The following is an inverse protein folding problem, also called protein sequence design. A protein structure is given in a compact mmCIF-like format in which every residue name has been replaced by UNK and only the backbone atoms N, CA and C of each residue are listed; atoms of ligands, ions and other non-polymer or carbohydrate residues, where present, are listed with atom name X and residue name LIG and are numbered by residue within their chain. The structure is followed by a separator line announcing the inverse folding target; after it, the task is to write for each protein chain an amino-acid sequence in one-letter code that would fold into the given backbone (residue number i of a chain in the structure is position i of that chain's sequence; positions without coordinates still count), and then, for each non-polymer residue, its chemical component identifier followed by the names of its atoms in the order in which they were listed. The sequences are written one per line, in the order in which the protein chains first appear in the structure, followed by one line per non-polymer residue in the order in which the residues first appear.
data_IF_699075015696
#
_entry.id   IF_699075015696
#
_cell.length_a   1.000
_cell.length_b   1.000
_cell.length_c   1.000
_cell.angle_alpha   90.00
_cell.angle_beta   90.00
_cell.angle_gamma   90.00
#
_symmetry.space_group_name_H-M   'P 1'
#
loop_
_entity.id
_entity.type
_entity.pdbx_description
1 polymer ?
#
# COMPACT_ATOMS: atom_id res chain seq x y z
N UNK A 1 -51.17 -15.80 4.79
CA UNK A 1 -50.60 -17.33 4.83
C UNK A 1 -49.67 -17.32 5.85
N UNK A 2 -49.13 -18.35 6.75
CA UNK A 2 -48.81 -18.46 7.98
C UNK A 2 -47.26 -18.88 7.50
N UNK A 3 -45.86 -17.82 7.60
CA UNK A 3 -44.79 -17.77 7.77
C UNK A 3 -44.53 -19.16 8.33
N UNK A 4 -43.94 -20.32 7.77
CA UNK A 4 -43.27 -21.64 8.51
C UNK A 4 -41.96 -21.09 9.40
N UNK A 5 -41.84 -21.81 10.40
CA UNK A 5 -40.57 -21.35 11.15
C UNK A 5 -39.25 -21.92 10.46
N UNK A 6 -39.46 -22.42 9.22
CA UNK A 6 -38.29 -22.59 8.41
C UNK A 6 -37.79 -21.37 7.16
N UNK A 7 -39.20 -20.86 6.94
CA UNK A 7 -38.68 -19.34 5.98
C UNK A 7 -38.55 -18.20 7.08
N UNK A 8 -38.22 -18.08 8.35
CA UNK A 8 -37.84 -17.57 8.84
C UNK A 8 -36.52 -17.55 8.95
N UNK A 9 -36.51 -18.49 9.41
CA UNK A 9 -34.85 -19.16 9.24
C UNK A 9 -34.28 -19.16 8.11
N UNK A 10 -34.50 -18.94 6.96
CA UNK A 10 -34.13 -18.99 5.59
C UNK A 10 -33.81 -17.40 5.43
N UNK A 11 -34.27 -16.74 6.44
CA UNK A 11 -34.33 -15.48 5.75
C UNK A 11 -32.94 -14.83 6.60
N UNK A 12 -32.82 -15.16 7.88
CA UNK A 12 -31.78 -15.01 8.26
C UNK A 12 -30.48 -15.51 8.15
N UNK A 13 -30.76 -16.66 6.80
CA UNK A 13 -29.35 -17.40 6.35
C UNK A 13 -29.10 -16.72 5.73
N UNK A 14 -29.94 -16.15 4.44
CA UNK A 14 -29.99 -15.03 3.34
C UNK A 14 -29.00 -13.79 4.16
N UNK A 15 -30.02 -13.04 4.97
CA UNK A 15 -29.24 -11.64 5.62
C UNK A 15 -28.16 -11.87 6.03
N UNK A 16 -27.73 -12.89 6.96
CA UNK A 16 -26.26 -13.79 7.09
C UNK A 16 -25.19 -13.54 6.02
N UNK A 17 -25.49 -14.30 4.89
CA UNK A 17 -24.66 -14.34 3.62
C UNK A 17 -24.51 -12.67 3.01
N UNK A 18 -25.73 -11.95 2.80
CA UNK A 18 -25.87 -10.73 2.31
C UNK A 18 -24.46 -10.06 3.46
N UNK A 19 -24.55 -10.14 4.50
CA UNK A 19 -23.75 -9.28 5.35
C UNK A 19 -21.99 -9.94 5.34
N UNK A 20 -22.37 -11.32 4.68
CA UNK A 20 -21.01 -12.20 5.07
C UNK A 20 -19.96 -11.36 3.39
N UNK A 21 -20.71 -11.01 2.31
CA UNK A 21 -20.55 -10.78 1.04
C UNK A 21 -20.42 -9.29 1.42
N UNK A 22 -20.39 -8.84 1.90
CA UNK A 22 -20.50 -6.87 2.12
C UNK A 22 -19.16 -6.97 3.01
N UNK A 23 -18.86 -7.60 3.80
CA UNK A 23 -17.43 -7.85 4.62
C UNK A 23 -16.40 -8.44 4.06
N UNK A 24 -16.69 -9.33 3.07
CA UNK A 24 -15.70 -9.89 1.67
C UNK A 24 -15.37 -8.38 1.31
N UNK A 25 -15.98 -7.73 0.68
CA UNK A 25 -15.59 -6.99 -0.47
C UNK A 25 -14.74 -5.73 0.63
N UNK A 26 -15.17 -5.25 1.91
CA UNK A 26 -14.76 -4.43 2.22
C UNK A 26 -13.76 -4.88 2.60
N UNK A 27 -12.84 -6.08 3.12
CA UNK A 27 -11.77 -6.95 3.28
C UNK A 27 -11.06 -6.55 2.00
N UNK A 28 -11.12 -7.11 0.86
CA UNK A 28 -10.60 -6.83 -0.51
C UNK A 28 -10.40 -5.16 -1.05
N UNK A 29 -10.94 -4.21 -0.27
CA UNK A 29 -11.00 -3.04 -0.57
C UNK A 29 -9.14 -2.84 0.43
N UNK A 30 -9.48 -3.01 1.72
CA UNK A 30 -8.66 -2.76 2.85
C UNK A 30 -7.60 -3.22 2.87
N UNK A 31 -7.39 -4.87 1.96
CA UNK A 31 -5.74 -5.07 1.40
C UNK A 31 -5.36 -4.57 0.43
N UNK A 32 -6.29 -4.22 -0.67
CA UNK A 32 -5.61 -2.81 -2.27
C UNK A 32 -5.10 -1.55 -1.87
N UNK A 33 -5.82 -1.15 -0.53
CA UNK A 33 -5.63 -0.08 -0.03
C UNK A 33 -4.11 -0.06 0.83
N UNK A 34 -3.68 -0.96 1.87
CA UNK A 34 -2.77 -1.35 1.83
C UNK A 34 -1.80 -1.31 1.26
N UNK A 35 -1.98 -2.36 0.15
CA UNK A 35 -0.55 -2.48 -0.89
C UNK A 35 -0.52 -0.67 -1.52
N UNK A 36 -1.48 -0.42 -1.86
CA UNK A 36 -1.35 1.11 -2.38
C UNK A 36 -0.48 1.87 -1.19
N UNK A 37 -0.67 1.71 -0.23
CA UNK A 37 -0.05 3.15 0.70
C UNK A 37 1.47 2.71 0.74
N UNK A 38 1.60 1.27 0.67
CA UNK A 38 2.78 0.45 0.40
C UNK A 38 4.05 0.84 -0.57
N UNK A 39 3.45 0.45 -1.79
CA UNK A 39 3.95 1.00 -2.91
C UNK A 39 3.97 2.86 -3.08
N UNK A 40 2.83 3.49 -2.55
CA UNK A 40 2.99 5.19 -2.46
C UNK A 40 4.44 5.40 -1.31
N UNK A 41 4.55 4.79 -0.17
CA UNK A 41 5.67 4.48 0.82
C UNK A 41 7.01 4.66 0.11
N UNK A 42 7.04 3.24 -1.06
CA UNK A 42 8.44 3.60 -1.53
C UNK A 42 8.75 4.37 -2.48
N UNK A 43 7.59 4.94 -3.35
CA UNK A 43 7.63 5.89 -4.32
C UNK A 43 8.49 7.35 -3.37
N UNK A 44 7.55 7.54 -2.36
CA UNK A 44 7.88 8.60 -1.64
C UNK A 44 9.60 8.40 -0.74
N UNK A 45 9.91 7.47 -0.37
CA UNK A 45 11.37 7.45 0.07
C UNK A 45 11.96 7.68 -1.38
N UNK A 46 12.01 6.79 -2.16
CA UNK A 46 12.44 6.70 -4.00
C UNK A 46 13.11 8.34 -3.86
N UNK A 47 11.65 9.16 -3.85
CA UNK A 47 11.45 10.40 -4.41
C UNK A 47 12.60 11.31 -3.17
N UNK A 48 12.34 11.35 -1.70
CA UNK A 48 12.71 11.56 -0.76
C UNK A 48 14.62 11.49 -1.14
N UNK A 49 14.85 10.44 -1.62
CA UNK A 49 16.45 10.44 -1.81
C UNK A 49 17.27 11.66 -2.53
N UNK A 50 16.47 12.44 -3.20
CA UNK A 50 16.61 13.70 -4.04
C UNK A 50 17.84 13.28 -5.55
N UNK A 51 17.62 11.98 -5.77
CA UNK A 51 18.40 11.75 -7.33
C UNK A 51 17.97 12.91 -8.19
N UNK A 52 18.70 13.31 -8.86
CA UNK A 52 18.75 14.04 -10.30
C UNK A 52 18.37 13.28 -11.61
N UNK A 53 17.04 13.76 -12.31
CA UNK A 53 16.93 13.10 -13.89
C UNK A 53 18.58 12.45 -14.44
N UNK A 54 19.16 13.53 -14.31
CA UNK A 54 20.63 13.44 -15.22
C UNK A 54 21.07 12.64 -14.51
N UNK A 55 21.61 11.80 -13.21
CA UNK A 55 22.32 10.81 -12.89
C UNK A 55 21.41 9.44 -12.83
N UNK A 56 20.11 9.57 -12.73
CA UNK A 56 19.87 8.44 -13.12
C UNK A 56 19.64 7.24 -13.62
N UNK A 57 20.55 7.70 -14.98
CA UNK A 57 20.44 6.82 -16.36
C UNK A 57 22.38 6.51 -15.61
N UNK A 58 23.23 7.18 -14.70
CA UNK A 58 23.97 6.38 -14.20
C UNK A 58 23.93 5.63 -12.93
N UNK A 59 23.24 5.81 -12.39
CA UNK A 59 22.77 5.33 -11.34
C UNK A 59 22.30 3.44 -11.93
N UNK A 60 21.18 3.59 -13.36
CA UNK A 60 21.05 2.35 -13.71
C UNK A 60 22.28 1.54 -13.92
N UNK A 61 23.34 1.98 -15.30
CA UNK A 61 24.25 1.83 -15.28
C UNK A 61 25.30 0.79 -13.86
N UNK A 62 25.37 1.82 -13.41
CA UNK A 62 26.00 1.27 -11.62
C UNK A 62 25.36 0.16 -11.03
N UNK A 63 24.11 -0.21 -11.22
CA UNK A 63 23.33 -1.45 -10.06
C UNK A 63 22.95 -2.12 -11.75
N UNK A 64 23.26 -2.32 -13.06
CA UNK A 64 23.92 -3.26 -13.82
C UNK A 64 24.80 -3.76 -13.62
N UNK A 65 25.67 -2.87 -13.41
CA UNK A 65 26.98 -3.49 -12.73
C UNK A 65 27.27 -4.14 -11.66
N UNK A 66 25.96 -4.35 -10.80
CA UNK A 66 26.21 -5.46 -9.44
C UNK A 66 26.41 -4.67 -8.17
N UNK A 67 26.15 -2.99 -8.43
CA UNK A 67 26.04 -2.09 -7.31
C UNK A 67 24.51 -2.14 -6.70
N UNK A 68 25.01 -1.81 -5.54
CA UNK A 68 24.05 -1.64 -4.81
C UNK A 68 23.50 0.14 -4.46
N UNK A 69 21.94 0.52 -4.12
CA UNK A 69 21.09 1.59 -4.20
C UNK A 69 21.82 2.54 -3.04
N UNK A 70 21.76 1.93 -1.75
CA UNK A 70 22.51 2.25 -0.93
C UNK A 70 23.52 3.19 -0.70
N UNK A 71 25.04 2.97 -1.49
CA UNK A 71 26.28 4.10 -1.64
C UNK A 71 25.64 5.08 -2.94
N UNK A 72 24.96 5.21 -3.78
CA UNK A 72 25.26 5.73 -4.52
C UNK A 72 23.73 7.40 -4.26
N UNK A 73 23.20 6.67 -3.06
CA UNK A 73 21.97 7.98 -2.52
C UNK A 73 23.08 9.05 -1.63
N UNK A 74 22.61 10.10 -1.78
CA UNK A 74 23.56 11.27 -1.15
C UNK A 74 22.60 10.87 0.37
N UNK A 75 23.93 11.40 1.32
CA UNK A 75 22.95 11.49 2.47
C UNK A 75 22.27 12.79 2.79
N UNK A 76 20.78 12.41 2.57
CA UNK A 76 20.63 14.35 2.89
C UNK A 76 20.67 14.68 4.01
N UNK A 77 21.56 15.74 4.27
CA UNK A 77 21.59 16.44 5.28
C UNK A 77 20.76 16.38 6.32
N UNK A 78 21.20 15.87 7.27
CA UNK A 78 20.12 15.94 8.55
C UNK A 78 20.04 17.72 8.90
N UNK A 79 18.72 17.91 8.38
CA UNK A 79 18.13 19.37 8.65
C UNK A 79 18.39 19.65 10.32
N UNK A 80 19.21 19.79 10.80
CA UNK A 80 19.76 20.89 11.89
C UNK A 80 18.29 21.97 12.13
N UNK A 81 17.22 21.35 13.05
CA UNK A 81 16.62 22.15 13.83
C UNK A 81 17.40 22.90 14.30
N UNK A 82 17.61 24.42 13.70
CA UNK A 82 17.77 25.80 14.70
C UNK A 82 16.96 25.70 15.88
N UNK A 83 16.89 25.97 16.66
CA UNK A 83 16.34 26.16 18.07
C UNK A 83 16.31 27.75 18.43
N UNK A 84 14.92 27.79 18.09
CA UNK A 84 14.34 29.69 18.68
C UNK A 84 13.39 29.47 18.96
#
# INVERSE_FOLDING_TARGET
MATTKSMKIQAEIDKVKAKISEQQARLKELEQKKLEAENSEIVDIVRGMSISLTELPLLFEKLKDGGTLGQSVPKSEEEKKEEN
#
